data_IF_253955165991
#
_entry.id   IF_253955165991
#
_cell.length_a   1.000
_cell.length_b   1.000
_cell.length_c   1.000
_cell.angle_alpha   90.00
_cell.angle_beta   90.00
_cell.angle_gamma   90.00
#
_symmetry.space_group_name_H-M   'P 1'
#
loop_
_entity.id
_entity.type
_entity.pdbx_description
1 polymer ?
#
# COMPACT_ATOMS: atom_id res chain seq x y z
N UNK A 1 -3.07 -22.07 10.46
CA UNK A 1 -2.36 -21.47 10.59
C UNK A 1 -1.53 -20.31 9.76
N UNK A 2 -1.45 -18.67 10.20
CA UNK A 2 -0.86 -17.91 9.77
C UNK A 2 0.69 -18.28 9.36
N UNK A 3 1.47 -18.72 8.90
CA UNK A 3 2.75 -19.32 8.70
C UNK A 3 3.74 -17.30 9.65
N UNK A 4 4.61 -18.05 10.34
CA UNK A 4 5.51 -16.33 10.87
C UNK A 4 6.02 -15.91 9.84
N UNK A 5 6.18 -14.17 10.00
CA UNK A 5 6.76 -13.49 8.99
C UNK A 5 7.80 -13.91 8.67
N UNK A 6 8.70 -14.01 7.28
CA UNK A 6 10.00 -13.83 7.13
C UNK A 6 10.47 -12.70 6.96
N UNK A 7 11.94 -12.57 7.57
CA UNK A 7 12.29 -11.35 7.44
C UNK A 7 13.41 -11.47 6.61
N UNK A 8 13.23 -10.19 5.56
CA UNK A 8 13.97 -10.23 4.49
C UNK A 8 14.71 -8.50 4.21
N UNK A 9 15.59 -9.49 3.38
CA UNK A 9 16.38 -7.62 2.67
C UNK A 9 16.00 -7.54 1.23
N UNK A 10 15.19 -6.46 0.84
CA UNK A 10 15.11 -6.66 -0.66
C UNK A 10 15.96 -5.49 -0.94
N UNK A 11 17.12 -5.72 -2.25
CA UNK A 11 17.89 -4.59 -2.85
C UNK A 11 17.31 -3.79 -3.65
N UNK A 12 17.17 -2.28 -2.95
CA UNK A 12 16.51 -1.32 -4.29
C UNK A 12 17.05 -0.96 -5.29
N UNK A 13 16.66 -0.62 -5.94
CA UNK A 13 17.95 -0.22 -7.40
C UNK A 13 19.03 0.48 -7.52
N UNK A 14 19.50 1.15 -6.35
CA UNK A 14 20.12 1.70 -6.22
C UNK A 14 21.25 1.04 -5.18
N UNK A 15 21.20 0.33 -5.08
CA UNK A 15 21.56 -0.85 -4.19
C UNK A 15 21.47 -1.02 -2.46
N UNK A 16 20.40 0.07 -1.70
CA UNK A 16 19.52 0.12 -0.49
C UNK A 16 19.48 -1.03 0.07
N UNK A 17 20.01 -1.70 0.82
CA UNK A 17 18.70 -2.84 1.29
C UNK A 17 17.69 -2.78 1.99
N UNK A 18 16.49 -2.59 1.33
CA UNK A 18 15.33 -2.45 2.41
C UNK A 18 14.70 -3.65 3.45
N UNK A 19 14.69 -3.07 4.50
CA UNK A 19 14.39 -4.62 5.93
C UNK A 19 13.08 -4.43 5.26
N UNK A 20 12.42 -5.57 4.97
CA UNK A 20 11.26 -6.29 5.04
C UNK A 20 10.14 -7.54 5.87
N UNK A 21 9.05 -7.53 5.79
CA UNK A 21 8.81 -8.25 6.18
C UNK A 21 7.83 -9.00 4.84
N UNK A 22 7.69 -10.50 4.88
CA UNK A 22 7.03 -11.64 3.80
C UNK A 22 6.37 -12.53 4.63
N UNK A 23 4.89 -12.50 4.34
CA UNK A 23 4.02 -13.44 4.76
C UNK A 23 3.50 -14.45 3.79
N UNK A 24 3.51 -15.92 3.90
CA UNK A 24 3.18 -16.36 2.23
C UNK A 24 1.45 -16.42 2.88
N UNK A 25 1.23 -16.72 1.50
CA UNK A 25 -0.51 -16.96 1.43
C UNK A 25 -0.42 -18.28 2.55
N UNK A 26 -1.72 -18.03 3.14
CA UNK A 26 -1.95 -19.34 4.32
C UNK A 26 -1.91 -20.79 3.69
N UNK A 27 -2.03 -22.34 3.69
CA UNK A 27 -1.81 -23.27 3.09
C UNK A 27 -3.29 -23.72 2.27
N UNK A 28 -3.16 -24.01 1.58
CA UNK A 28 -4.37 -24.71 0.25
C UNK A 28 -4.12 -24.47 -0.82
N UNK A 29 -5.04 -24.66 -1.81
CA UNK A 29 -4.87 -25.11 -3.38
C UNK A 29 -4.80 -23.60 -3.81
N UNK A 30 -3.60 -23.38 -4.62
CA UNK A 30 -4.00 -21.92 -5.44
C UNK A 30 -2.32 -21.27 -5.08
N UNK A 31 -1.30 -21.96 -3.75
CA UNK A 31 -0.70 -20.79 -3.78
C UNK A 31 0.55 -20.50 -4.83
N UNK A 32 0.53 -21.41 -5.84
CA UNK A 32 1.46 -20.83 -6.94
C UNK A 32 0.78 -19.78 -7.83
N UNK A 33 -0.76 -19.81 -7.26
CA UNK A 33 -0.96 -18.24 -8.24
C UNK A 33 -1.77 -17.05 -7.47
N UNK A 34 -1.80 -17.27 -6.14
CA UNK A 34 -2.05 -16.19 -5.28
C UNK A 34 -1.38 -15.01 -5.44
N UNK A 35 -2.29 -13.69 -5.50
CA UNK A 35 -1.63 -12.51 -5.86
C UNK A 35 -1.28 -11.93 -4.81
N UNK A 36 -0.35 -10.97 -4.41
CA UNK A 36 0.17 -10.35 -3.69
C UNK A 36 -0.05 -9.28 -3.72
N UNK A 37 0.14 -8.38 -2.16
CA UNK A 37 0.42 -7.26 -1.53
C UNK A 37 1.13 -6.42 -1.26
N UNK A 38 2.03 -5.66 -1.51
CA UNK A 38 2.91 -4.52 -1.17
C UNK A 38 2.52 -3.36 0.11
N UNK A 39 1.99 -3.61 1.11
CA UNK A 39 1.63 -2.97 2.29
C UNK A 39 2.42 -1.66 2.76
N UNK A 40 2.04 -0.17 2.46
CA UNK A 40 3.40 0.54 2.47
C UNK A 40 3.22 2.03 3.73
N UNK A 41 3.67 1.82 4.78
CA UNK A 41 3.31 2.67 5.77
C UNK A 41 3.51 4.29 5.58
N UNK A 42 2.79 5.01 6.50
CA UNK A 42 3.20 6.15 6.80
C UNK A 42 4.40 6.82 7.11
N UNK A 43 4.52 7.93 6.94
CA UNK A 43 5.71 9.20 7.77
C UNK A 43 6.04 9.12 9.19
N UNK A 44 7.38 8.43 9.65
CA UNK A 44 7.83 7.97 10.95
C UNK A 44 6.83 7.55 11.51
N UNK A 45 6.35 5.90 10.64
CA UNK A 45 6.02 4.77 10.93
C UNK A 45 6.80 3.90 10.17
N UNK A 46 6.51 2.16 10.83
CA UNK A 46 7.52 1.58 10.26
C UNK A 46 7.09 0.38 10.31
N UNK A 47 7.55 -0.97 9.30
CA UNK A 47 6.92 -2.26 9.33
C UNK A 47 6.12 -3.32 10.31
N UNK A 48 6.54 -3.28 11.28
CA UNK A 48 5.80 -3.92 12.33
C UNK A 48 4.21 -3.40 13.03
N UNK A 49 4.50 -2.25 12.15
CA UNK A 49 2.84 -1.48 12.90
C UNK A 49 1.94 -1.99 11.86
N UNK A 50 2.10 -2.52 10.85
CA UNK A 50 1.16 -3.21 9.23
C UNK A 50 1.44 -4.70 9.27
N UNK A 51 1.80 -5.37 10.61
CA UNK A 51 1.78 -6.84 10.47
C UNK A 51 0.03 -7.48 11.03
N UNK A 52 -0.68 -6.67 11.48
CA UNK A 52 -1.58 -6.74 11.53
C UNK A 52 -2.38 -7.20 10.21
N UNK A 53 -2.62 -6.20 9.28
CA UNK A 53 -3.10 -6.02 8.48
C UNK A 53 -2.22 -7.19 6.99
N UNK A 54 -1.04 -7.04 6.91
CA UNK A 54 -0.22 -8.41 6.40
C UNK A 54 -1.05 -10.40 6.61
N UNK A 55 -1.10 -10.63 8.10
CA UNK A 55 -2.14 -11.18 8.48
C UNK A 55 -3.34 -11.72 8.30
N UNK A 56 -4.20 -10.35 7.73
CA UNK A 56 -5.19 -10.78 7.51
C UNK A 56 -4.96 -10.97 5.89
N UNK A 57 -4.32 -10.41 5.31
CA UNK A 57 -4.41 -10.79 3.68
C UNK A 57 -3.62 -12.67 4.10
N UNK A 58 -2.67 -12.71 4.30
CA UNK A 58 -2.14 -14.24 4.32
C UNK A 58 -3.31 -15.26 4.58
N UNK A 59 -3.85 -14.87 5.38
CA UNK A 59 -5.28 -15.38 5.98
C UNK A 59 -6.54 -15.39 4.96
N UNK A 60 -6.34 -14.84 3.97
CA UNK A 60 -7.17 -14.38 2.72
C UNK A 60 -6.31 -14.87 1.52
N UNK A 61 -5.19 -15.84 1.84
CA UNK A 61 -4.74 -16.56 0.67
C UNK A 61 -3.81 -15.48 -0.53
N UNK A 62 -3.23 -14.37 0.57
CA UNK A 62 -2.57 -13.21 -0.94
C UNK A 62 -1.27 -13.56 0.09
N UNK A 63 -0.35 -13.38 -0.91
CA UNK A 63 1.05 -12.89 0.16
C UNK A 63 1.11 -11.13 -0.09
N UNK A 64 1.87 -11.48 1.34
CA UNK A 64 1.93 -9.71 1.88
C UNK A 64 3.23 -9.43 2.04
N UNK A 65 3.83 -8.13 1.50
CA UNK A 65 4.93 -7.86 1.99
C UNK A 65 4.93 -6.24 2.39
N UNK A 66 5.31 -6.33 3.61
CA UNK A 66 5.66 -5.05 3.98
C UNK A 66 7.00 -4.62 4.87
N UNK A 67 7.51 -3.76 3.84
CA UNK A 67 8.80 -3.03 4.20
C UNK A 67 8.89 -1.89 5.03
N UNK A 68 9.95 -1.60 5.36
CA UNK A 68 10.86 -0.25 6.26
C UNK A 68 10.77 0.44 4.86
N UNK A 69 10.12 1.62 4.36
CA UNK A 69 10.46 2.60 3.52
C UNK A 69 11.89 3.50 3.62
N UNK A 70 12.74 3.36 3.27
CA UNK A 70 14.17 4.28 3.31
C UNK A 70 13.84 5.37 4.36
N UNK A 71 15.09 5.53 4.73
CA UNK A 71 14.94 6.60 6.04
C UNK A 71 13.94 6.36 6.90
N UNK A 72 13.55 5.36 7.17
CA UNK A 72 12.79 4.55 8.67
C UNK A 72 13.08 3.23 8.76
N UNK A 73 12.52 2.69 10.08
CA UNK A 73 13.05 1.79 10.90
C UNK A 73 13.96 1.32 10.82
N UNK A 74 14.30 0.05 10.51
CA UNK A 74 15.55 -1.13 9.67
C UNK A 74 16.37 -0.50 8.58
N UNK A 75 15.54 0.07 7.86
CA UNK A 75 15.90 0.47 6.54
C UNK A 75 16.75 1.93 6.58
N UNK A 76 18.34 2.19 6.43
CA UNK A 76 18.69 3.15 6.56
C UNK A 76 19.07 4.11 5.33
N UNK A 77 19.72 4.94 4.99
CA UNK A 77 19.37 6.20 4.36
C UNK A 77 18.67 7.37 4.39
N UNK A 78 18.21 8.06 3.09
CA UNK A 78 17.64 9.41 3.57
C UNK A 78 16.09 9.32 2.84
N UNK A 79 15.27 9.72 3.08
CA UNK A 79 14.18 9.93 2.19
C UNK A 79 14.23 10.81 1.14
N UNK A 80 14.09 10.43 0.14
CA UNK A 80 14.37 10.83 -1.80
C UNK A 80 13.41 10.22 -2.74
N UNK A 81 13.36 10.83 -3.65
CA UNK A 81 12.85 10.07 -4.65
C UNK A 81 12.80 8.52 -5.10
N UNK A 82 13.97 7.81 -4.78
CA UNK A 82 14.06 6.27 -4.95
C UNK A 82 13.42 5.86 -4.09
N UNK A 83 12.44 6.24 -3.13
CA UNK A 83 11.30 5.66 -2.26
C UNK A 83 10.02 5.07 -3.64
N UNK A 84 10.59 5.33 -4.75
CA UNK A 84 9.50 4.94 -5.78
C UNK A 84 10.02 3.73 -6.35
N UNK A 85 11.91 3.70 -6.21
CA UNK A 85 12.44 2.08 -7.13
C UNK A 85 12.06 1.12 -5.46
N UNK A 86 12.44 1.78 -4.27
CA UNK A 86 11.72 1.10 -3.38
C UNK A 86 10.30 -0.19 -3.65
N UNK A 87 9.41 0.98 -3.89
CA UNK A 87 8.06 0.10 -4.09
C UNK A 87 8.54 -1.00 -5.20
N UNK A 88 8.81 -0.31 -6.49
CA UNK A 88 8.96 -1.22 -7.51
C UNK A 88 9.58 -2.73 -7.00
N UNK A 89 10.84 -2.25 -6.02
CA UNK A 89 12.01 -3.67 -5.73
C UNK A 89 10.69 -4.60 -5.06
N UNK A 90 9.97 -3.86 -3.74
CA UNK A 90 9.26 -4.86 -3.34
C UNK A 90 8.08 -5.37 -4.20
N UNK A 91 7.39 -4.71 -5.31
CA UNK A 91 6.65 -5.49 -6.13
C UNK A 91 7.43 -6.57 -7.01
N UNK A 92 8.41 -5.91 -7.43
CA UNK A 92 9.31 -7.25 -8.56
C UNK A 92 9.57 -8.52 -7.83
N UNK A 93 10.06 -8.49 -6.29
CA UNK A 93 10.07 -9.22 -5.21
C UNK A 93 9.28 -10.40 -4.84
N UNK A 94 7.78 -9.79 -5.16
CA UNK A 94 6.34 -10.58 -5.01
C UNK A 94 6.10 -10.98 -6.33
N UNK A 95 6.50 -10.88 -7.15
CA UNK A 95 6.51 -11.31 -8.85
C UNK A 95 7.25 -12.52 -8.66
N UNK A 96 8.89 -12.36 -8.73
CA UNK A 96 9.44 -13.39 -8.33
C UNK A 96 9.25 -14.41 -7.61
N UNK A 97 8.63 -14.12 -6.66
CA UNK A 97 8.01 -14.98 -5.57
C UNK A 97 6.64 -16.02 -6.32
N UNK A 98 6.10 -15.64 -7.03
CA UNK A 98 5.00 -15.68 -8.40
C UNK A 98 4.13 -15.44 -8.09
N UNK A 99 4.03 -14.43 -7.67
CA UNK A 99 2.42 -13.51 -7.05
C UNK A 99 1.66 -13.88 -8.33
N UNK A 100 0.41 -13.82 -9.00
CA UNK A 100 -0.29 -13.90 -10.23
C UNK A 100 -0.38 -12.43 -10.16
N UNK A 101 -0.91 -11.57 -9.59
CA UNK A 101 -1.39 -10.64 -9.78
C UNK A 101 -0.77 -9.65 -8.49
N UNK A 102 -0.77 -8.30 -8.78
CA UNK A 102 -0.07 -7.48 -7.73
C UNK A 102 -0.67 -6.77 -7.54
N UNK A 103 -1.03 -5.84 -6.31
CA UNK A 103 -1.75 -4.73 -5.56
C UNK A 103 -0.79 -4.17 -4.35
N UNK A 104 -1.07 -2.92 -4.31
CA UNK A 104 -1.05 -2.18 -3.14
C UNK A 104 -1.41 -1.93 -1.97
N UNK A 105 -1.14 -1.27 -1.05
CA UNK A 105 -1.90 -0.70 0.28
C UNK A 105 -1.24 0.23 0.97
N UNK A 106 -1.15 1.47 1.10
CA UNK A 106 -0.38 2.45 1.54
C UNK A 106 -1.27 3.55 2.56
N UNK A 107 -0.97 3.92 3.64
CA UNK A 107 -1.35 4.53 4.58
C UNK A 107 -0.56 6.20 4.08
N UNK A 108 -0.99 7.23 4.11
CA UNK A 108 -0.71 8.71 4.21
C UNK A 108 0.76 8.84 2.81
N UNK A 109 2.10 9.19 3.21
CA UNK A 109 2.75 8.65 2.56
C UNK A 109 2.85 7.54 1.80
N UNK A 110 3.14 6.59 2.03
CA UNK A 110 2.77 5.02 1.63
C UNK A 110 1.45 5.26 0.61
N UNK A 111 0.15 5.80 1.14
CA UNK A 111 -1.02 6.22 -0.19
C UNK A 111 -0.73 6.84 -1.66
N UNK A 112 0.12 7.72 -0.90
CA UNK A 112 1.01 8.45 -2.49
C UNK A 112 1.75 7.99 -3.09
N UNK A 113 2.60 7.15 -2.53
CA UNK A 113 3.57 6.12 -3.18
C UNK A 113 2.74 4.54 -4.04
N UNK A 114 1.75 4.67 -3.20
CA UNK A 114 0.45 3.20 -4.05
C UNK A 114 0.45 4.41 -5.12
N UNK A 115 -0.14 5.15 -5.54
CA UNK A 115 -0.89 6.18 -6.54
C UNK A 115 -0.02 6.23 -7.28
N UNK A 116 1.21 7.10 -7.00
CA UNK A 116 2.26 7.34 -8.00
C UNK A 116 3.35 5.68 -9.07
N UNK A 117 3.20 4.87 -8.09
CA UNK A 117 3.86 3.43 -7.98
C UNK A 117 2.89 2.53 -9.16
N UNK A 118 1.96 2.93 -8.79
CA UNK A 118 1.04 1.55 -9.72
C UNK A 118 0.67 1.55 -11.09
N UNK A 119 1.02 2.77 -11.68
CA UNK A 119 0.82 2.73 -13.57
C UNK A 119 2.33 2.18 -14.13
N UNK A 120 3.12 1.76 -12.93
CA UNK A 120 4.76 1.56 -12.94
C UNK A 120 4.74 0.37 -13.20
N UNK A 121 3.88 -0.71 -12.73
CA UNK A 121 4.67 -2.23 -12.89
C UNK A 121 3.14 -2.45 -13.61
N UNK A 122 3.94 -3.67 -14.95
CA UNK A 122 2.49 -4.09 -15.51
C UNK A 122 1.84 -5.12 -14.97
N UNK A 123 1.77 -5.72 -13.72
CA UNK A 123 1.14 -6.72 -13.22
C UNK A 123 -0.18 -6.30 -11.71
N UNK A 124 0.46 -4.45 -11.24
CA UNK A 124 -0.59 -4.13 -10.56
C UNK A 124 -1.76 -4.24 -11.26
N UNK A 125 -2.88 -4.65 -10.31
CA UNK A 125 -4.67 -4.52 -11.12
C UNK A 125 -4.95 -3.68 -9.77
N UNK A 126 -4.59 -3.61 -8.32
CA UNK A 126 -5.43 -2.58 -7.30
C UNK A 126 -4.62 -1.90 -6.40
N UNK A 127 -5.13 -0.85 -6.20
CA UNK A 127 -4.96 -0.85 -4.58
C UNK A 127 -5.89 0.41 -4.41
N UNK A 128 -5.12 -0.05 -2.60
CA UNK A 128 -6.04 0.86 -1.27
C UNK A 128 -5.34 2.08 -0.94
N UNK A 129 -5.97 3.62 -1.28
CA UNK A 129 -5.11 4.46 -0.60
C UNK A 129 -6.06 5.30 0.85
N UNK A 130 -5.42 4.72 1.97
CA UNK A 130 -5.99 5.23 3.32
C UNK A 130 -5.11 7.00 3.63
N UNK A 131 -6.02 7.94 3.37
CA UNK A 131 -5.62 9.24 3.71
C UNK A 131 -3.96 9.79 2.67
N UNK A 132 -4.21 9.33 1.90
CA UNK A 132 -3.21 9.56 1.16
C UNK A 132 -2.04 11.39 1.19
N UNK A 133 -1.14 11.20 1.45
CA UNK A 133 -0.61 12.32 1.41
C UNK A 133 -0.41 13.07 0.26
N UNK A 134 -0.63 14.40 -0.13
CA UNK A 134 0.14 15.14 -1.30
C UNK A 134 1.39 15.88 -0.52
N UNK A 135 2.15 15.85 -1.94
CA UNK A 135 3.94 16.36 -1.69
C UNK A 135 3.57 18.05 -1.00
N UNK A 136 2.71 18.61 -1.63
CA UNK A 136 3.29 20.12 -1.11
C UNK A 136 2.15 20.10 0.60
N UNK A 137 0.88 19.58 0.92
CA UNK A 137 0.43 19.81 2.11
C UNK A 137 1.47 19.09 3.23
N UNK A 138 2.19 17.95 2.86
CA UNK A 138 3.02 17.47 3.74
C UNK A 138 4.35 18.23 3.72
N UNK A 139 4.78 18.74 2.89
CA UNK A 139 6.50 19.45 2.96
C UNK A 139 6.04 20.55 4.14
N UNK A 140 5.06 21.38 3.72
CA UNK A 140 4.93 22.36 4.88
C UNK A 140 4.43 21.79 6.07
N UNK A 141 3.98 20.83 6.36
CA UNK A 141 3.66 20.36 7.52
C UNK A 141 5.65 19.58 8.15
N UNK A 142 5.61 19.05 7.79
CA UNK A 142 7.64 18.54 8.32
C UNK A 142 8.47 19.46 8.07
N UNK A 143 8.21 20.55 7.37
CA UNK A 143 9.06 21.79 7.63
C UNK A 143 10.32 21.28 6.22
N UNK A 144 9.97 20.31 5.43
CA UNK A 144 10.91 19.65 3.89
C UNK A 144 10.51 19.91 3.02
N UNK A 145 11.44 19.98 1.57
CA UNK A 145 11.13 19.49 0.45
C UNK A 145 10.69 18.32 0.35
N UNK A 146 9.90 17.82 -0.04
CA UNK A 146 9.07 16.70 -0.32
C UNK A 146 10.15 15.99 -1.54
N UNK A 147 10.60 15.13 -1.21
CA UNK A 147 11.86 14.66 -2.37
C UNK A 147 10.76 14.45 -3.42
N UNK A 148 9.73 13.93 -3.73
CA UNK A 148 9.26 12.87 -4.62
C UNK A 148 8.58 14.20 -5.63
N UNK A 149 9.07 15.16 -6.58
CA UNK A 149 9.24 15.60 -7.75
C UNK A 149 7.39 15.09 -8.86
N UNK A 150 7.08 14.21 -8.24
CA UNK A 150 6.09 13.42 -9.28
C UNK A 150 4.93 13.88 -9.08
N UNK A 151 4.20 14.10 -10.08
CA UNK A 151 2.85 14.52 -10.14
C UNK A 151 1.78 13.81 -9.68
N UNK A 152 1.38 13.89 -8.67
CA UNK A 152 0.43 12.39 -8.38
C UNK A 152 -1.07 12.51 -9.27
N UNK A 153 -1.33 13.40 -9.56
CA UNK A 153 -2.68 13.59 -10.70
C UNK A 153 -2.70 13.22 -11.60
N UNK A 154 -1.57 12.86 -12.65
CA UNK A 154 -1.70 11.91 -13.65
C UNK A 154 -1.22 10.86 -13.72
N UNK A 155 -0.95 10.53 -12.60
CA UNK A 155 -1.28 8.79 -12.28
C UNK A 155 -2.07 8.16 -11.77
N UNK A 156 -2.68 9.18 -11.21
CA UNK A 156 -4.09 8.78 -10.43
C UNK A 156 -5.45 8.61 -11.44
N UNK A 157 -5.14 9.45 -12.61
CA UNK A 157 -6.19 9.64 -13.87
C UNK A 157 -5.83 9.07 -14.85
N UNK A 158 -5.16 8.39 -15.08
CA UNK A 158 -4.94 7.25 -16.05
C UNK A 158 -5.82 5.99 -16.55
N UNK A 159 -6.40 6.09 -17.50
CA UNK A 159 -7.53 4.28 -17.11
C UNK A 159 -6.44 3.88 -17.68
N UNK A 160 -5.81 2.80 -16.88
CA UNK A 160 -4.67 1.87 -16.70
C UNK A 160 -5.33 0.77 -16.31
N UNK A 161 -6.73 0.38 -16.18
CA UNK A 161 -7.52 -1.36 -15.53
C UNK A 161 -6.89 -0.99 -13.97
N UNK A 162 -6.39 -0.34 -13.75
CA UNK A 162 -5.61 -0.84 -12.09
C UNK A 162 -7.02 0.03 -11.65
N UNK A 163 -7.77 -0.94 -11.06
CA UNK A 163 -8.94 -0.34 -9.41
C UNK A 163 -8.39 0.13 -8.53
N UNK A 164 -8.83 1.28 -8.32
CA UNK A 164 -8.34 2.41 -7.17
C UNK A 164 -9.60 2.62 -5.93
N UNK A 165 -9.03 2.19 -4.73
CA UNK A 165 -9.97 2.78 -3.62
C UNK A 165 -9.30 3.43 -2.92
N UNK A 166 -10.28 4.36 -2.33
CA UNK A 166 -9.81 5.71 -1.07
C UNK A 166 -10.63 5.39 0.06
N UNK A 167 -9.86 5.59 1.20
CA UNK A 167 -10.54 5.82 2.75
C UNK A 167 -9.94 6.89 2.85
N UNK A 168 -11.01 8.15 3.69
CA UNK A 168 -10.67 8.93 4.32
C UNK A 168 -11.17 9.05 5.69
N UNK A 169 -10.91 9.56 6.95
CA UNK A 169 -11.42 9.84 8.10
C UNK A 169 -11.78 11.58 7.77
N UNK A 170 -12.82 11.51 8.63
CA UNK A 170 -13.50 12.55 8.52
C UNK A 170 -13.09 13.75 9.25
N UNK A 171 -12.12 13.34 10.43
CA UNK A 171 -11.27 13.88 11.47
C UNK A 171 -10.00 14.07 11.64
N UNK A 172 -9.25 13.87 10.56
CA UNK A 172 -8.09 13.41 9.58
C UNK A 172 -7.34 14.96 9.80
N UNK A 173 -6.94 15.09 10.74
CA UNK A 173 -6.21 16.56 11.65
C UNK A 173 -4.98 16.99 10.85
N UNK A 174 -4.11 15.62 9.79
CA UNK A 174 -3.24 15.59 9.33
C UNK A 174 -3.12 16.19 7.90
N UNK A 175 -3.84 15.53 6.97
CA UNK A 175 -4.16 15.30 5.71
C UNK A 175 -5.66 15.85 5.44
N UNK A 176 -6.16 17.46 4.73
CA UNK A 176 -7.67 17.15 4.74
C UNK A 176 -8.32 16.26 3.93
N UNK A 177 -8.90 15.27 4.35
CA UNK A 177 -10.07 14.47 3.59
C UNK A 177 -10.58 15.15 1.88
N UNK A 178 -10.71 16.36 1.98
CA UNK A 178 -10.84 16.81 0.38
C UNK A 178 -10.35 16.37 -0.77
N UNK A 179 -8.54 16.09 -0.03
CA UNK A 179 -7.63 15.94 -1.11
C UNK A 179 -8.15 14.43 -1.41
N UNK A 180 -8.27 14.02 -0.69
CA UNK A 180 -9.02 12.66 -1.21
C UNK A 180 -10.21 12.56 -2.31
N UNK A 181 -11.32 13.20 -1.36
CA UNK A 181 -12.11 13.74 -2.48
C UNK A 181 -12.07 13.76 -3.46
N UNK A 182 -11.06 14.94 -3.57
CA UNK A 182 -10.54 15.62 -5.11
C UNK A 182 -9.69 14.48 -5.64
N UNK A 183 -8.65 13.72 -5.46
CA UNK A 183 -7.76 12.66 -6.23
C UNK A 183 -8.95 11.84 -6.84
N UNK A 184 -9.96 10.59 -5.75
CA UNK A 184 -10.89 10.24 -6.11
C UNK A 184 -11.90 11.13 -7.49
N UNK A 185 -12.90 11.46 -7.07
CA UNK A 185 -12.91 12.35 -8.29
C UNK A 185 -12.48 12.08 -9.12
N UNK A 186 -11.32 12.77 -9.93
CA UNK A 186 -10.74 12.58 -10.96
C UNK A 186 -9.91 10.68 -11.32
N UNK A 187 -10.03 9.94 -10.43
CA UNK A 187 -9.68 8.95 -11.06
C UNK A 187 -10.46 8.16 -11.83
N UNK A 188 -9.74 7.28 -12.79
CA UNK A 188 -10.48 6.76 -13.62
C UNK A 188 -11.21 5.24 -13.04
N UNK A 189 -12.10 4.51 -13.27
CA UNK A 189 -12.95 3.69 -13.32
C UNK A 189 -12.04 2.30 -13.53
N UNK A 190 -11.98 0.71 -12.98
CA UNK A 190 -12.44 1.20 -11.46
C UNK A 190 -12.03 1.96 -10.05
N UNK A 191 -13.65 2.38 -9.61
CA UNK A 191 -12.90 2.97 -8.30
C UNK A 191 -13.63 3.08 -6.81
N UNK A 192 -13.30 3.15 -6.03
CA UNK A 192 -14.25 3.25 -4.53
C UNK A 192 -13.46 4.38 -3.56
N UNK A 193 -14.85 5.24 -3.67
CA UNK A 193 -14.08 6.48 -2.22
C UNK A 193 -15.12 5.98 -1.29
N UNK A 194 -14.82 6.11 -0.24
CA UNK A 194 -15.27 6.08 1.32
C UNK A 194 -14.58 6.92 2.19
N UNK A 195 -15.27 7.81 2.50
CA UNK A 195 -15.40 9.07 3.88
C UNK A 195 -16.01 8.39 5.14
N UNK A 196 -14.98 7.79 6.05
CA UNK A 196 -15.94 8.46 7.45
C UNK A 196 -15.66 9.30 8.24
N UNK A 197 -16.89 9.00 8.64
CA UNK A 197 -17.31 10.41 9.58
C UNK A 197 -17.07 10.46 10.96
N UNK A 198 -15.80 9.33 11.17
CA UNK A 198 -15.44 9.01 12.81
C UNK A 198 -13.76 8.55 12.40
N UNK A 199 -13.18 8.67 13.24
CA UNK A 199 -11.64 8.32 13.28
C UNK A 199 -10.52 9.63 12.86
N UNK A 200 -9.57 9.37 12.66
CA UNK A 200 -8.39 10.40 12.85
C UNK A 200 -7.40 9.80 11.72
N UNK A 201 -6.49 10.51 11.26
CA UNK A 201 -5.51 10.16 10.69
C UNK A 201 -4.80 8.48 10.44
N UNK A 202 -4.25 8.31 11.81
CA UNK A 202 -3.89 6.91 12.32
C UNK A 202 -4.80 5.58 12.66
N UNK A 203 -6.09 6.04 13.26
CA UNK A 203 -6.59 5.06 13.40
C UNK A 203 -7.26 4.54 12.60
N UNK A 204 -7.80 5.22 11.14
CA UNK A 204 -8.40 4.31 10.31
C UNK A 204 -7.46 3.00 9.71
N UNK A 205 -6.34 3.26 9.83
CA UNK A 205 -5.10 1.82 9.11
C UNK A 205 -5.72 0.84 9.79
N UNK A 206 -5.73 0.97 11.27
CA UNK A 206 -5.85 -0.42 12.08
C UNK A 206 -7.67 -0.03 12.63
N UNK A 207 -8.53 0.27 12.21
CA UNK A 207 -9.81 -0.07 12.52
C UNK A 207 -9.92 -1.59 11.98
N UNK A 208 -10.57 -2.85 12.56
CA UNK A 208 -10.56 -3.59 12.35
C UNK A 208 -11.86 -3.75 10.79
N UNK A 209 -13.11 -2.73 11.07
CA UNK A 209 -13.60 -2.91 9.95
C UNK A 209 -13.07 -2.57 8.39
N UNK A 210 -12.37 -1.66 8.58
CA UNK A 210 -11.77 -0.60 7.44
C UNK A 210 -10.50 -1.64 6.91
N UNK A 211 -10.28 -2.28 7.67
CA UNK A 211 -8.92 -3.11 7.27
C UNK A 211 -9.42 -4.80 6.41
N UNK A 212 -11.04 -5.05 7.00
CA UNK A 212 -11.70 -6.03 6.17
C UNK A 212 -11.82 -5.47 5.16
N UNK A 213 -12.51 -4.29 4.98
CA UNK A 213 -12.75 -3.83 3.70
C UNK A 213 -12.49 -3.46 2.23
N UNK A 214 -11.18 -3.34 3.05
CA UNK A 214 -9.99 -2.72 1.87
C UNK A 214 -8.98 -4.37 2.03
N UNK A 215 -8.98 -5.02 2.62
CA UNK A 215 -8.84 -6.52 2.14
C UNK A 215 -9.43 -7.28 1.31
N UNK A 216 -10.85 -7.18 1.43
CA UNK A 216 -11.52 -7.29 0.19
C UNK A 216 -11.92 -6.63 -1.10
N UNK A 217 -11.70 -5.59 -0.70
CA UNK A 217 -11.50 -4.74 -2.05
C UNK A 217 -10.33 -5.51 -2.79
N UNK A 218 -8.89 -5.37 -2.40
CA UNK A 218 -7.92 -6.04 -2.99
C UNK A 218 -8.49 -7.56 -3.49
N UNK A 219 -8.58 -8.38 -2.44
CA UNK A 219 -8.90 -9.69 -3.20
C UNK A 219 -9.87 -10.06 -4.23
N UNK A 220 -11.37 -8.97 -4.29
CA UNK A 220 -12.06 -9.25 -5.26
C UNK A 220 -11.36 -8.34 -6.65
N UNK A 221 -10.35 -7.25 -6.35
CA UNK A 221 -10.22 -6.84 -8.12
C UNK A 221 -8.43 -7.53 -8.30
N UNK A 222 -8.03 -8.53 -7.28
CA UNK A 222 -6.54 -9.29 -7.96
C UNK A 222 -7.14 -10.29 -8.25
N UNK A 223 -8.27 -11.08 -7.77
CA UNK A 223 -8.62 -12.76 -8.39
C UNK A 223 -8.48 -13.66 -7.36
N UNK A 224 -8.55 -13.52 -6.14
CA UNK A 224 -7.70 -13.72 -4.79
C UNK A 224 -9.35 -14.70 -4.32
N UNK A 225 -8.91 -16.26 -4.57
CA UNK A 225 -10.50 -17.03 -4.20
C UNK A 225 -11.00 -16.94 -2.34
N UNK A 226 -11.91 -15.74 -2.20
CA UNK A 226 -12.53 -15.93 -1.42
C UNK A 226 -12.78 -16.93 -0.49
N UNK A 227 -12.20 -16.88 0.28
CA UNK A 227 -12.06 -18.36 1.49
C UNK A 227 -13.02 -18.09 2.51
N UNK A 228 -14.26 -19.33 2.33
CA UNK A 228 -15.42 -19.04 3.67
C UNK A 228 -14.67 -19.51 4.67
N UNK A 229 -15.35 -18.03 5.56
CA UNK A 229 -15.62 -18.16 7.11
C UNK A 229 -15.44 -19.41 7.87
N UNK A 230 -14.01 -19.19 8.46
CA UNK A 230 -14.51 -20.90 9.37
C UNK A 230 -15.75 -21.34 10.37
#
# INVERSE_FOLDING_TARGET
MTPAPEHVHIPSRDGLPLAALVLPPGTGPGVGTAPGVVVLHGYGSHKENHVDFAERLAGAGMWALVPDLRGHGETGGDMNAGMIDDVLACLDHLDERGAAALGLRGSSMGGFLSLVTAPMHPKVRALVALCPARPAPLAARIGRDWPLGHPLEPATWRADGVARGFWHARGDEVVPWQNTFTLASRAAQPKHLRIEMGGNHRSLQHDPRIQAETALFLADHLGAEPRAPR
#
